data_IF_164830331121
#
_entry.id   IF_164830331121
#
_cell.length_a   1.000
_cell.length_b   1.000
_cell.length_c   1.000
_cell.angle_alpha   90.00
_cell.angle_beta   90.00
_cell.angle_gamma   90.00
#
_symmetry.space_group_name_H-M   'P 1'
#
loop_
_entity.id
_entity.type
_entity.pdbx_description
1 polymer ?
#
# COMPACT_ATOMS: atom_id res chain seq x y z
N UNK A 1 3.06 5.38 4.18
CA UNK A 1 2.98 6.74 4.75
C UNK A 1 1.58 7.03 4.97
N UNK A 2 1.11 6.29 6.37
CA UNK A 2 0.03 6.74 7.16
C UNK A 2 -0.15 8.01 7.86
N UNK A 3 -1.61 8.79 7.41
CA UNK A 3 -1.50 10.49 7.72
C UNK A 3 -3.44 10.47 8.29
N UNK A 4 -3.46 11.98 8.96
CA UNK A 4 -4.76 12.14 9.53
C UNK A 4 -4.84 13.46 8.08
N UNK A 5 -5.64 12.95 6.81
CA UNK A 5 -6.04 13.89 5.77
C UNK A 5 -7.59 14.83 6.47
N UNK A 6 -7.23 16.33 6.54
CA UNK A 6 -8.33 16.95 6.91
C UNK A 6 -9.17 17.32 5.41
N UNK A 7 -8.41 17.68 4.71
CA UNK A 7 -8.54 18.26 3.32
C UNK A 7 -8.43 16.84 2.00
N UNK A 8 -8.87 15.78 1.76
CA UNK A 8 -8.55 15.00 0.34
C UNK A 8 -8.63 15.57 -0.74
N UNK A 9 -9.15 16.46 -1.15
CA UNK A 9 -9.34 17.18 -2.65
C UNK A 9 -8.30 17.58 -2.56
N UNK A 10 -7.96 18.41 -1.65
CA UNK A 10 -6.52 19.25 -1.53
C UNK A 10 -5.17 18.81 -1.68
N UNK A 11 -4.96 17.44 -0.74
CA UNK A 11 -4.13 16.04 -1.08
C UNK A 11 -4.04 15.64 -2.21
N UNK A 12 -5.35 15.23 -2.95
CA UNK A 12 -5.16 14.69 -4.62
C UNK A 12 -4.67 15.50 -5.83
N UNK A 13 -5.04 17.05 -5.58
CA UNK A 13 -4.48 18.14 -6.10
C UNK A 13 -3.46 18.91 -5.87
N UNK A 14 -2.31 18.75 -4.69
CA UNK A 14 -0.94 18.57 -4.83
C UNK A 14 -0.83 17.58 -5.09
N UNK A 15 -0.91 16.17 -4.74
CA UNK A 15 -0.48 15.11 -5.28
C UNK A 15 -0.04 14.97 -7.15
N UNK A 16 -1.61 15.58 -8.00
CA UNK A 16 -1.23 15.90 -9.25
C UNK A 16 -0.42 16.78 -9.71
N UNK A 17 -0.39 18.09 -9.14
CA UNK A 17 0.83 19.17 -9.55
C UNK A 17 1.68 18.82 -9.10
N UNK A 18 2.25 18.01 -8.09
CA UNK A 18 3.52 17.08 -8.11
C UNK A 18 3.68 15.79 -9.07
N UNK A 19 3.14 15.12 -9.76
CA UNK A 19 3.28 14.34 -10.49
C UNK A 19 3.15 14.51 -11.48
N UNK A 20 2.61 15.89 -12.26
CA UNK A 20 3.02 16.11 -13.27
C UNK A 20 3.98 17.47 -13.93
N UNK A 21 4.77 17.46 -12.70
CA UNK A 21 6.66 18.47 -12.80
C UNK A 21 7.27 17.26 -13.23
N UNK A 22 8.67 17.51 -13.86
CA UNK A 22 9.79 16.92 -14.42
C UNK A 22 10.05 15.99 -13.49
N UNK A 23 10.31 16.76 -12.09
CA UNK A 23 10.60 15.21 -11.11
C UNK A 23 9.76 14.35 -10.68
N UNK A 24 8.68 14.83 -10.63
CA UNK A 24 7.29 13.96 -10.30
C UNK A 24 7.32 12.76 -11.42
N UNK A 25 7.70 12.89 -12.96
CA UNK A 25 7.78 12.49 -13.93
C UNK A 25 8.91 11.59 -14.26
N UNK A 26 9.78 12.11 -13.64
CA UNK A 26 11.39 11.13 -13.89
C UNK A 26 11.38 10.20 -12.95
N UNK A 27 11.10 10.58 -11.29
CA UNK A 27 11.42 9.83 -10.38
C UNK A 27 11.09 8.39 -10.84
N UNK A 28 11.91 7.14 -10.11
CA UNK A 28 11.13 6.05 -9.95
C UNK A 28 10.73 5.31 -9.30
N UNK A 29 9.30 5.86 -9.02
CA UNK A 29 8.52 5.29 -7.91
C UNK A 29 6.81 5.34 -9.10
N UNK A 30 6.00 4.71 -8.06
CA UNK A 30 4.50 4.96 -8.13
C UNK A 30 3.88 4.93 -6.78
N UNK A 31 2.62 5.69 -6.90
CA UNK A 31 1.88 6.14 -5.87
C UNK A 31 0.70 5.91 -6.22
N UNK A 32 -0.23 5.66 -4.86
CA UNK A 32 -1.28 5.71 -4.82
C UNK A 32 -2.22 6.32 -3.09
N UNK A 33 -3.33 6.87 -3.91
CA UNK A 33 -4.04 7.58 -2.14
C UNK A 33 -4.80 6.84 -1.90
N UNK A 34 -4.73 5.99 -0.92
CA UNK A 34 -5.97 5.20 -0.01
C UNK A 34 -6.62 5.78 0.53
N UNK A 35 -8.40 5.77 0.76
CA UNK A 35 -8.88 6.10 1.85
C UNK A 35 -8.89 4.98 3.08
N UNK A 36 -8.47 5.39 4.17
CA UNK A 36 -8.75 4.37 5.11
C UNK A 36 -10.10 4.41 6.13
N UNK A 37 -10.96 2.91 6.07
CA UNK A 37 -11.94 2.51 6.23
C UNK A 37 -11.85 1.82 7.55
N UNK A 38 -12.22 1.61 8.86
CA UNK A 38 -12.51 0.51 9.52
C UNK A 38 -10.92 -0.03 10.04
N UNK A 39 -9.64 0.75 10.17
CA UNK A 39 -8.67 0.91 10.61
C UNK A 39 -8.59 0.84 12.40
N UNK A 40 -9.80 0.36 12.93
CA UNK A 40 -10.25 0.29 14.40
C UNK A 40 -9.82 1.82 15.45
N UNK A 41 -8.71 1.33 15.73
CA UNK A 41 -8.29 2.78 16.94
C UNK A 41 -6.96 3.38 16.17
N UNK A 42 -6.25 3.36 14.87
CA UNK A 42 -5.50 4.49 14.12
C UNK A 42 -5.68 5.49 14.10
N UNK A 43 -5.00 6.70 14.21
CA UNK A 43 -5.46 8.01 13.89
C UNK A 43 -5.74 8.28 12.53
N UNK A 44 -4.73 7.42 11.30
CA UNK A 44 -4.49 7.80 10.00
C UNK A 44 -6.34 7.47 8.89
N UNK A 45 -6.45 8.72 8.45
CA UNK A 45 -7.67 8.02 7.64
C UNK A 45 -7.23 8.01 6.10
N UNK A 46 -5.99 8.32 5.56
CA UNK A 46 -5.46 7.76 4.71
C UNK A 46 -4.14 7.19 4.31
N UNK A 47 -3.88 6.49 3.74
CA UNK A 47 -2.30 5.81 3.28
C UNK A 47 -1.94 6.44 1.87
N UNK A 48 -0.64 6.82 1.68
CA UNK A 48 -0.07 7.27 0.18
C UNK A 48 1.02 5.58 0.50
N UNK A 49 0.50 5.10 -0.41
CA UNK A 49 1.44 3.77 -1.12
C UNK A 49 2.25 3.82 -1.92
N UNK A 50 3.70 3.99 -1.87
CA UNK A 50 4.43 4.23 -2.61
C UNK A 50 5.30 3.03 -3.16
N UNK A 51 5.06 2.72 -4.07
CA UNK A 51 6.14 1.43 -4.62
C UNK A 51 7.35 1.82 -5.46
N UNK A 52 7.99 0.97 -5.59
CA UNK A 52 9.53 1.12 -5.76
C UNK A 52 10.02 -0.24 -6.86
N UNK A 53 10.68 -0.44 -7.79
CA UNK A 53 11.01 -1.37 -8.83
C UNK A 53 12.54 -2.09 -8.27
N UNK A 54 12.67 -1.61 -6.45
CA UNK A 54 13.78 -2.37 -5.78
C UNK A 54 14.80 -0.98 -5.53
N UNK A 55 15.30 -1.62 -4.44
CA UNK A 55 16.21 -0.74 -3.90
C UNK A 55 17.24 0.47 -4.96
N UNK A 56 17.77 -0.05 -5.86
CA UNK A 56 18.35 1.16 -6.60
C UNK A 56 17.00 2.29 -6.99
N UNK A 57 15.60 1.76 -7.65
CA UNK A 57 14.74 2.76 -7.52
C UNK A 57 14.55 3.87 -6.42
N UNK A 58 14.18 2.65 -4.98
CA UNK A 58 14.06 3.78 -4.17
C UNK A 58 15.25 4.88 -3.85
N UNK A 59 16.60 4.20 -3.64
CA UNK A 59 17.42 5.38 -3.74
C UNK A 59 17.66 6.43 -4.77
N UNK A 60 17.32 6.02 -6.23
CA UNK A 60 17.43 7.19 -7.49
C UNK A 60 16.29 8.00 -7.06
N UNK A 61 14.98 7.48 -6.49
CA UNK A 61 14.40 8.54 -5.88
C UNK A 61 14.12 9.58 -5.36
N UNK A 62 15.04 9.19 -3.87
CA UNK A 62 15.71 10.06 -2.55
C UNK A 62 16.57 11.04 -3.59
N UNK A 63 17.58 10.19 -4.38
CA UNK A 63 18.52 11.06 -4.90
C UNK A 63 17.80 12.34 -5.58
N UNK A 64 16.46 12.30 -6.52
CA UNK A 64 15.64 12.93 -7.31
C UNK A 64 15.10 14.02 -6.50
N UNK A 65 14.33 13.36 -5.44
CA UNK A 65 13.71 14.50 -4.67
C UNK A 65 13.95 15.60 -4.04
N UNK A 66 15.72 14.69 -3.68
CA UNK A 66 16.00 15.62 -2.39
C UNK A 66 16.94 17.33 -3.20
N UNK A 67 16.65 17.00 -4.76
CA UNK A 67 17.22 18.54 -5.33
C UNK A 67 15.39 19.44 -6.04
N UNK A 68 14.41 18.23 -5.79
CA UNK A 68 13.35 18.93 -6.71
C UNK A 68 12.45 20.39 -5.89
N UNK A 69 12.34 21.36 -6.18
CA UNK A 69 11.77 22.53 -5.77
C UNK A 69 10.12 22.05 -5.32
N UNK A 70 9.30 21.54 -6.80
CA UNK A 70 8.35 21.01 -6.63
C UNK A 70 8.20 19.94 -5.30
N UNK A 71 8.84 18.89 -5.12
CA UNK A 71 8.86 17.71 -3.81
C UNK A 71 8.53 19.17 -2.58
N UNK A 72 9.57 19.71 -2.62
CA UNK A 72 9.48 20.97 -1.01
C UNK A 72 8.20 21.34 -1.31
N UNK A 73 7.58 21.84 -2.22
CA UNK A 73 6.01 22.52 -2.93
C UNK A 73 4.87 21.78 -1.99
N UNK A 74 4.97 20.61 -2.53
CA UNK A 74 3.91 19.41 -2.10
C UNK A 74 4.09 19.06 -0.76
N UNK A 75 5.65 18.88 -0.44
CA UNK A 75 5.44 18.54 1.39
C UNK A 75 4.78 19.87 2.20
N UNK A 76 4.89 20.88 2.10
CA UNK A 76 4.35 22.29 2.18
C UNK A 76 2.75 22.34 1.82
N UNK A 77 2.42 21.73 1.09
CA UNK A 77 0.84 22.00 0.40
C UNK A 77 0.27 20.69 1.06
N UNK A 78 0.99 19.77 1.52
CA UNK A 78 0.63 18.24 1.87
C UNK A 78 0.15 18.90 3.25
N UNK A 79 1.62 19.29 4.22
CA UNK A 79 1.17 19.70 5.53
C UNK A 79 0.57 20.98 6.05
N UNK A 80 -0.13 21.58 5.20
CA UNK A 80 -1.56 22.63 5.25
C UNK A 80 -2.50 21.65 5.87
N UNK A 81 -2.68 20.45 4.80
CA UNK A 81 -4.18 19.69 4.99
C UNK A 81 -3.79 18.54 5.63
N UNK A 82 -2.66 17.86 6.34
CA UNK A 82 -2.80 16.67 6.93
C UNK A 82 -1.37 16.74 7.85
N UNK A 83 -2.17 15.74 8.58
CA UNK A 83 -0.61 15.00 9.68
C UNK A 83 -0.22 13.94 9.58
N UNK A 84 1.45 13.65 9.24
CA UNK A 84 1.91 12.30 9.45
C UNK A 84 1.52 11.48 10.75
N UNK A 85 1.27 10.68 10.44
CA UNK A 85 0.94 9.33 11.31
C UNK A 85 2.05 8.42 11.80
N UNK A 86 2.33 7.31 10.53
CA UNK A 86 3.46 6.24 10.69
C UNK A 86 4.47 6.55 9.20
N UNK A 87 4.94 5.69 9.29
CA UNK A 87 5.78 5.69 7.82
C UNK A 87 6.66 4.21 7.89
N UNK A 88 5.86 3.47 7.08
CA UNK A 88 6.46 1.61 7.13
C UNK A 88 7.31 1.29 5.66
N UNK A 89 8.38 1.04 5.45
CA UNK A 89 9.08 0.49 4.55
C UNK A 89 9.04 -1.45 4.78
N UNK A 90 8.50 -2.02 3.31
CA UNK A 90 8.13 -3.14 3.23
C UNK A 90 8.82 -3.71 2.00
N UNK A 91 9.10 -4.87 1.96
CA UNK A 91 9.12 -5.67 0.79
C UNK A 91 8.47 -6.70 0.56
N UNK A 92 7.73 -7.04 -0.55
CA UNK A 92 7.22 -8.11 -1.12
C UNK A 92 8.11 -9.29 -1.06
N UNK A 93 7.55 -10.16 -0.51
CA UNK A 93 7.76 -11.74 -0.43
C UNK A 93 7.17 -12.69 -1.23
N UNK A 94 5.93 -12.13 -1.46
CA UNK A 94 4.88 -13.25 -2.87
C UNK A 94 3.52 -12.12 -2.88
N UNK A 95 3.47 -12.14 -3.82
CA UNK A 95 2.44 -11.42 -4.56
C UNK A 95 1.80 -12.07 -6.08
N UNK A 96 0.37 -11.84 -6.30
CA UNK A 96 -0.41 -12.54 -7.26
C UNK A 96 -1.38 -11.50 -7.38
N UNK A 97 -2.11 -11.47 -8.72
CA UNK A 97 -2.72 -10.34 -9.23
C UNK A 97 -1.90 -8.83 -9.72
N UNK A 98 -2.94 -8.09 -10.66
CA UNK A 98 -3.03 -6.78 -10.59
C UNK A 98 -3.24 -6.07 -9.97
N UNK A 99 -2.90 -5.15 -8.66
CA UNK A 99 -3.37 -4.32 -7.38
C UNK A 99 -3.90 -3.43 -7.94
N UNK A 100 -3.51 -3.24 -8.85
CA UNK A 100 -3.65 -1.61 -9.34
C UNK A 100 -5.28 -2.15 -10.23
N UNK A 101 -5.56 -2.94 -10.55
CA UNK A 101 -7.34 -3.07 -10.67
C UNK A 101 -7.98 -2.67 -9.74
N UNK A 102 -7.71 -2.93 -8.73
CA UNK A 102 -8.35 -3.18 -7.34
C UNK A 102 -8.81 -1.82 -6.91
N UNK A 103 -10.01 -1.65 -6.08
CA UNK A 103 -10.24 -0.38 -5.69
C UNK A 103 -10.64 -0.71 -3.97
N UNK A 104 -10.59 -1.57 -3.43
CA UNK A 104 -10.98 -1.87 -2.00
C UNK A 104 -10.18 -3.26 -1.54
N UNK A 105 -9.19 -2.98 -0.36
CA UNK A 105 -8.39 -3.61 0.23
C UNK A 105 -8.50 -4.00 1.82
N UNK A 106 -8.60 -5.51 2.19
CA UNK A 106 -8.19 -5.70 3.66
C UNK A 106 -6.50 -6.10 3.29
N UNK A 107 -5.84 -5.08 4.34
CA UNK A 107 -4.97 -5.34 5.42
C UNK A 107 -5.04 -6.14 6.02
N UNK A 108 -3.78 -7.30 6.43
CA UNK A 108 -3.50 -7.49 7.85
C UNK A 108 -2.32 -7.51 8.69
N UNK A 109 -2.33 -6.95 9.88
CA UNK A 109 -0.98 -7.03 10.21
C UNK A 109 -0.36 -8.04 10.72
N UNK A 110 0.88 -8.64 11.13
CA UNK A 110 1.06 -9.80 11.33
C UNK A 110 1.76 -10.37 11.77
N UNK A 111 2.34 -11.35 13.03
CA UNK A 111 3.58 -11.21 13.43
C UNK A 111 4.05 -12.81 13.20
N UNK A 112 4.80 -13.07 11.82
CA UNK A 112 5.19 -14.19 11.67
C UNK A 112 7.03 -14.53 11.79
N UNK A 113 6.72 -15.39 12.87
CA UNK A 113 8.08 -16.50 13.68
C UNK A 113 8.80 -17.24 12.57
N UNK A 114 8.36 -17.73 11.15
CA UNK A 114 9.46 -18.14 10.09
C UNK A 114 8.81 -18.28 8.78
N UNK A 115 9.11 -17.17 8.52
CA UNK A 115 8.65 -16.53 6.94
C UNK A 115 8.11 -17.78 5.91
N UNK A 116 9.57 -18.25 5.64
CA UNK A 116 9.72 -19.57 4.79
C UNK A 116 8.29 -20.36 4.95
N UNK A 117 7.66 -20.78 6.44
CA UNK A 117 7.05 -21.72 6.58
C UNK A 117 5.68 -21.09 6.01
N UNK A 118 5.84 -20.12 6.60
CA UNK A 118 4.37 -18.87 6.35
C UNK A 118 3.99 -18.62 4.97
N UNK A 119 4.81 -18.62 3.84
CA UNK A 119 5.08 -18.44 2.62
C UNK A 119 4.25 -19.49 1.87
N UNK A 120 4.94 -20.27 2.02
CA UNK A 120 4.36 -21.97 1.89
C UNK A 120 3.04 -22.02 2.01
N UNK A 121 2.92 -22.18 3.00
CA UNK A 121 1.02 -22.12 3.63
C UNK A 121 0.59 -21.42 3.09
N UNK A 122 0.65 -20.22 2.78
CA UNK A 122 -0.02 -18.74 2.12
C UNK A 122 -0.20 -19.44 1.15
N UNK A 123 0.84 -19.37 0.22
CA UNK A 123 0.87 -19.78 -1.32
C UNK A 123 -0.17 -20.97 -1.35
N UNK A 124 0.28 -22.38 -0.60
CA UNK A 124 -0.33 -23.28 -1.09
C UNK A 124 -2.45 -22.88 -0.36
N UNK A 125 -2.28 -22.05 0.21
CA UNK A 125 -4.14 -21.51 0.72
C UNK A 125 -4.36 -21.16 -0.40
N UNK A 126 -3.99 -19.91 -1.10
CA UNK A 126 -4.28 -19.15 -2.27
C UNK A 126 -4.28 -19.93 -3.39
N UNK A 127 -2.72 -20.86 -3.77
CA UNK A 127 -3.34 -21.65 -5.08
C UNK A 127 -4.88 -22.46 -4.98
N UNK A 128 -5.25 -22.96 -4.23
CA UNK A 128 -6.52 -23.56 -3.57
C UNK A 128 -7.82 -22.85 -4.33
N UNK A 129 -7.64 -21.04 -3.22
CA UNK A 129 -8.87 -20.69 -3.81
C UNK A 129 -8.72 -19.77 -4.96
N UNK A 130 -7.68 -19.71 -5.35
CA UNK A 130 -7.76 -19.35 -6.99
C UNK A 130 -8.19 -20.32 -8.04
N UNK A 131 -7.79 -21.52 -7.50
CA UNK A 131 -8.22 -22.72 -8.83
C UNK A 131 -9.84 -23.09 -8.63
N UNK A 132 -10.05 -22.59 -7.02
CA UNK A 132 -11.46 -22.67 -6.84
C UNK A 132 -12.43 -21.80 -7.32
N UNK A 133 -11.72 -20.79 -7.90
CA UNK A 133 -12.42 -19.39 -8.21
C UNK A 133 -12.89 -18.61 -6.58
N UNK A 134 -12.44 -18.87 -5.85
CA UNK A 134 -13.15 -18.47 -4.68
C UNK A 134 -12.13 -16.72 -4.51
N UNK A 135 -10.80 -16.77 -5.11
CA UNK A 135 -9.87 -15.66 -4.91
C UNK A 135 -9.61 -15.40 -6.53
N UNK A 136 -9.87 -14.38 -6.88
CA UNK A 136 -9.60 -13.51 -8.50
C UNK A 136 -9.46 -12.13 -8.55
N UNK A 137 -9.17 -11.86 -7.26
CA UNK A 137 -8.12 -9.86 -6.76
C UNK A 137 -6.62 -10.13 -6.54
N UNK A 138 -6.30 -9.16 -6.87
CA UNK A 138 -5.11 -9.43 -5.99
C UNK A 138 -4.72 -9.69 -4.54
N UNK A 139 -3.74 -10.54 -4.57
CA UNK A 139 -3.04 -10.39 -3.28
C UNK A 139 -1.88 -10.79 -2.92
N UNK A 140 -1.13 -10.49 -1.38
CA UNK A 140 0.01 -10.87 -1.26
C UNK A 140 0.37 -10.75 0.47
N UNK A 141 1.97 -10.78 0.45
CA UNK A 141 2.81 -10.62 1.58
C UNK A 141 3.69 -10.08 1.52
N UNK A 142 3.51 -9.42 2.41
CA UNK A 142 4.67 -8.25 2.54
C UNK A 142 5.69 -8.09 3.76
N UNK A 143 6.86 -8.09 3.60
CA UNK A 143 7.78 -8.19 5.07
C UNK A 143 8.16 -6.68 5.34
N UNK A 144 8.10 -6.79 6.38
CA UNK A 144 8.43 -5.02 7.05
C UNK A 144 9.87 -5.18 7.35
N UNK A 145 10.12 -4.35 6.84
CA UNK A 145 12.21 -3.60 6.59
C UNK A 145 12.38 -2.43 8.10
N UNK A 146 11.52 -1.70 7.88
CA UNK A 146 11.81 -0.83 9.08
C UNK A 146 10.22 0.10 8.94
N UNK A 147 9.88 0.46 10.27
CA UNK A 147 9.22 1.88 10.78
C UNK A 147 7.75 0.81 11.13
N UNK A 148 7.43 -0.14 11.73
CA UNK A 148 6.41 -1.40 12.15
C UNK A 148 6.83 -1.67 13.15
N UNK A 149 5.71 -1.93 14.09
CA UNK A 149 6.15 -3.11 15.15
C UNK A 149 5.97 -4.49 15.08
N UNK A 150 5.04 -4.62 13.45
CA UNK A 150 4.87 -6.21 12.89
C UNK A 150 5.55 -6.35 12.19
N UNK A 151 5.53 -8.14 11.91
CA UNK A 151 6.94 -8.63 10.86
C UNK A 151 6.66 -7.89 9.93
N UNK A 152 5.24 -8.65 9.36
CA UNK A 152 4.74 -8.50 8.05
C UNK A 152 3.01 -8.19 7.76
N UNK A 153 2.78 -7.80 7.10
CA UNK A 153 1.29 -7.61 6.42
C UNK A 153 0.90 -8.42 5.38
N UNK A 154 -0.44 -9.48 5.27
CA UNK A 154 -1.10 -10.09 4.10
C UNK A 154 -2.21 -9.07 4.08
N UNK A 155 -2.22 -8.92 2.17
CA UNK A 155 -3.49 -8.27 2.02
C UNK A 155 -4.17 -9.47 0.85
N UNK A 156 -5.72 -8.53 0.80
CA UNK A 156 -6.07 -9.22 -0.45
C UNK A 156 -6.96 -7.78 -0.73
N UNK A 157 -6.63 -7.72 -2.09
CA UNK A 157 -7.46 -6.91 -3.09
C UNK A 157 -9.21 -7.38 -3.34
N UNK A 158 -9.75 -6.32 -4.11
CA UNK A 158 -10.67 -6.31 -4.20
C UNK A 158 -11.02 -5.25 -5.39
N UNK A 159 -12.23 -5.72 -6.64
CA UNK A 159 -12.54 -4.68 -7.55
C UNK A 159 -13.51 -3.65 -6.75
N UNK A 160 -14.19 -3.87 -6.22
CA UNK A 160 -15.03 -3.11 -5.03
C UNK A 160 -15.39 -3.31 -3.85
N UNK A 161 -15.29 -2.76 -2.58
CA UNK A 161 -15.65 -3.79 -1.17
C UNK A 161 -16.99 -4.47 -1.09
N UNK A 162 -17.90 -4.72 -2.01
CA UNK A 162 -18.63 -5.56 -2.24
C UNK A 162 -17.58 -7.44 -2.80
N UNK A 163 -17.54 -7.00 -3.71
CA UNK A 163 -16.53 -8.16 -4.14
C UNK A 163 -15.07 -8.16 -2.71
N UNK A 164 -14.69 -7.73 -2.45
CA UNK A 164 -13.63 -7.68 -1.06
C UNK A 164 -14.35 -8.77 0.18
N UNK A 165 -15.39 -8.11 0.34
CA UNK A 165 -16.58 -9.03 1.07
C UNK A 165 -17.11 -9.99 1.05
N UNK A 166 -17.20 -10.59 -0.15
CA UNK A 166 -17.42 -12.04 -0.94
C UNK A 166 -16.49 -12.52 -1.27
N UNK A 167 -15.26 -11.69 -1.18
CA UNK A 167 -14.04 -12.64 -1.46
C UNK A 167 -13.59 -13.42 -0.17
N UNK A 168 -13.59 -12.46 1.29
CA UNK A 168 -13.17 -12.86 2.40
C UNK A 168 -14.54 -13.85 2.72
N UNK A 169 -15.59 -13.50 3.04
CA UNK A 169 -16.92 -14.72 3.09
C UNK A 169 -16.16 -16.22 2.38
N UNK A 170 -15.99 -16.40 1.34
CA UNK A 170 -15.61 -17.16 0.42
C UNK A 170 -14.49 -18.02 0.89
N UNK A 171 -13.41 -16.97 1.79
CA UNK A 171 -12.49 -17.67 2.01
C UNK A 171 -12.44 -18.29 3.80
N UNK A 172 -13.11 -17.93 4.68
CA UNK A 172 -13.85 -18.30 5.68
C UNK A 172 -14.56 -19.17 5.98
N UNK A 173 -15.27 -19.71 4.96
CA UNK A 173 -16.45 -20.69 4.81
C UNK A 173 -15.93 -22.27 4.85
N UNK A 174 -14.49 -22.27 4.50
CA UNK A 174 -13.73 -23.74 5.13
C UNK A 174 -13.21 -23.65 6.11
#
# INVERSE_FOLDING_TARGET
FGMTVSNPPAVVAAMDKFMASECGQTAPFSVALMGEAFNGHEPQTHTFVVTYEGAQALNDTFATLSTCPEYATFLTELAAVSVPTEQTLAKSVYEAGDWTQDTAFAVFEINVRNEASYIEAYKKFTDAAVANGQLTSSFGVERVVAGDEYTHFAFIGGTDMANLMATIDLLNMD
#
